data_IF_392367741301
#
_entry.id   IF_392367741301
#
_cell.length_a   1.000
_cell.length_b   1.000
_cell.length_c   1.000
_cell.angle_alpha   90.00
_cell.angle_beta   90.00
_cell.angle_gamma   90.00
#
_symmetry.space_group_name_H-M   'P 1'
#
loop_
_entity.id
_entity.type
_entity.pdbx_description
1 polymer ?
#
# COMPACT_ATOMS: atom_id res chain seq x y z
N UNK A 1 -18.16 -2.26 -10.74
CA UNK A 1 -16.82 -1.59 -11.01
C UNK A 1 -16.49 -1.45 -9.37
N UNK A 2 -15.59 -1.79 -8.51
CA UNK A 2 -15.04 -1.49 -7.19
C UNK A 2 -14.74 -0.13 -7.38
N UNK A 3 -14.92 1.17 -6.20
CA UNK A 3 -13.64 2.11 -6.63
C UNK A 3 -13.33 2.28 -5.06
N UNK A 4 -11.78 2.78 -4.40
CA UNK A 4 -11.28 3.18 -3.17
C UNK A 4 -11.39 4.43 -3.35
N UNK A 5 -12.10 4.87 -2.25
CA UNK A 5 -12.28 6.09 -2.16
C UNK A 5 -11.36 6.39 -0.71
N UNK A 6 -10.21 7.20 -0.35
CA UNK A 6 -9.43 7.79 0.66
C UNK A 6 -10.25 8.45 1.66
N UNK A 7 -10.24 7.81 2.77
CA UNK A 7 -11.24 8.82 4.00
C UNK A 7 -10.27 8.97 5.56
N UNK A 8 -10.60 9.82 6.23
CA UNK A 8 -9.96 9.53 7.63
C UNK A 8 -11.12 9.22 8.33
N UNK A 9 -10.10 8.72 9.24
CA UNK A 9 -11.47 8.00 10.77
C UNK A 9 -10.46 9.18 11.62
N UNK A 10 -11.56 9.44 12.62
CA UNK A 10 -11.14 10.11 13.86
C UNK A 10 -11.12 9.36 15.05
N UNK A 11 -10.63 9.85 15.99
CA UNK A 11 -10.86 9.24 17.42
C UNK A 11 -12.91 8.80 17.75
N UNK A 12 -13.08 9.36 17.64
CA UNK A 12 -14.62 9.17 17.75
C UNK A 12 -15.48 7.77 16.68
N UNK A 13 -13.91 7.69 15.63
CA UNK A 13 -14.55 6.19 14.84
C UNK A 13 -15.59 6.93 13.86
N UNK A 14 -15.67 8.38 13.32
CA UNK A 14 -16.13 9.11 12.46
C UNK A 14 -15.47 9.09 10.45
N UNK A 15 -15.95 8.29 10.05
CA UNK A 15 -15.15 8.20 8.76
C UNK A 15 -15.94 9.76 7.95
N UNK A 16 -14.82 10.49 7.52
CA UNK A 16 -14.77 11.29 6.82
C UNK A 16 -13.96 11.61 5.61
N UNK A 17 -14.78 11.21 4.18
CA UNK A 17 -14.46 10.89 3.09
C UNK A 17 -13.81 12.10 2.64
N UNK A 18 -12.51 12.33 2.08
CA UNK A 18 -11.30 13.26 1.50
C UNK A 18 -12.41 14.15 0.20
N UNK A 19 -12.90 13.05 -0.64
CA UNK A 19 -13.71 13.44 -1.64
C UNK A 19 -15.57 13.01 -1.77
N UNK A 20 -15.89 13.50 -2.29
CA UNK A 20 -17.43 13.72 -2.16
C UNK A 20 -17.73 12.82 -3.34
N UNK A 21 -18.66 11.77 -2.95
CA UNK A 21 -18.77 10.23 -3.52
C UNK A 21 -20.51 10.87 -3.86
N UNK A 22 -20.37 10.98 -5.50
CA UNK A 22 -21.94 10.92 -5.99
C UNK A 22 -21.82 9.61 -5.97
N UNK A 23 -23.33 8.63 -6.06
CA UNK A 23 -23.62 7.49 -6.80
C UNK A 23 -24.99 7.91 -6.86
N UNK A 24 -25.39 7.16 -8.29
CA UNK A 24 -26.66 7.16 -8.55
C UNK A 24 -28.16 6.53 -8.05
N UNK A 25 -27.65 5.60 -6.99
CA UNK A 25 -27.96 4.76 -6.28
C UNK A 25 -27.57 4.44 -4.49
N UNK A 26 -28.49 4.06 -3.73
CA UNK A 26 -27.65 3.75 -2.93
C UNK A 26 -27.51 2.46 -3.00
N UNK A 27 -25.69 2.34 -1.88
CA UNK A 27 -24.93 1.12 -1.67
C UNK A 27 -24.10 0.77 -1.06
N UNK A 28 -23.88 -0.24 -0.57
CA UNK A 28 -23.55 -1.06 0.32
C UNK A 28 -21.70 -0.56 0.09
N UNK A 29 -20.82 -0.28 1.24
CA UNK A 29 -19.46 -0.01 1.07
C UNK A 29 -18.96 -0.74 2.27
N UNK A 30 -17.67 -1.23 1.95
CA UNK A 30 -16.98 -1.28 2.88
C UNK A 30 -15.70 -0.61 3.58
N UNK A 31 -15.59 -0.63 4.78
CA UNK A 31 -14.11 0.33 5.20
C UNK A 31 -12.99 -0.64 5.35
N UNK A 32 -11.86 -0.55 5.48
CA UNK A 32 -11.17 -0.94 5.67
C UNK A 32 -9.80 0.11 6.85
N UNK A 33 -9.72 -0.37 7.26
CA UNK A 33 -8.68 0.88 8.90
C UNK A 33 -7.15 0.31 8.11
N UNK A 34 -6.38 1.03 8.04
CA UNK A 34 -4.85 0.63 8.21
C UNK A 34 -4.39 1.34 9.69
N UNK A 35 -3.78 0.24 9.97
CA UNK A 35 -3.33 0.75 11.66
C UNK A 35 -1.74 0.89 11.40
N UNK A 36 -1.60 2.60 11.39
CA UNK A 36 -0.72 3.16 10.67
C UNK A 36 0.18 2.55 12.02
N UNK A 37 -0.21 2.79 13.09
CA UNK A 37 1.08 2.47 14.27
C UNK A 37 2.02 0.58 14.09
N UNK A 38 1.49 0.30 12.72
CA UNK A 38 2.11 -1.42 12.36
C UNK A 38 2.75 -0.57 11.73
N UNK A 39 2.80 0.13 10.80
CA UNK A 39 3.61 0.66 9.55
C UNK A 39 4.62 0.88 10.01
N UNK A 40 4.90 1.69 11.35
CA UNK A 40 6.14 2.27 11.63
C UNK A 40 7.04 1.44 12.40
N UNK A 41 6.72 0.29 12.83
CA UNK A 41 7.33 -1.26 12.99
C UNK A 41 8.08 -1.35 11.63
N UNK A 42 9.04 -0.81 11.17
CA UNK A 42 9.96 -1.79 10.13
C UNK A 42 9.83 -3.16 10.89
N UNK A 43 9.24 -4.04 9.45
CA UNK A 43 9.08 -5.27 10.60
C UNK A 43 10.73 -6.02 10.59
N UNK A 44 10.62 -6.04 12.39
CA UNK A 44 12.23 -6.49 12.36
C UNK A 44 12.58 -7.58 11.85
N UNK A 45 11.40 -8.91 10.99
CA UNK A 45 12.12 -9.54 9.88
C UNK A 45 12.77 -8.69 8.62
N UNK A 46 11.94 -7.87 8.35
CA UNK A 46 12.67 -7.39 7.26
C UNK A 46 14.15 -6.61 7.56
N UNK A 47 14.20 -5.85 8.47
CA UNK A 47 15.72 -5.81 8.29
C UNK A 47 16.08 -7.10 8.54
N UNK A 48 16.05 -7.89 8.92
CA UNK A 48 16.96 -8.98 9.64
C UNK A 48 17.07 -9.64 7.88
N UNK A 49 16.50 -9.57 7.02
CA UNK A 49 16.21 -9.89 5.73
C UNK A 49 16.84 -9.78 4.83
N UNK A 50 17.36 -7.96 5.03
CA UNK A 50 18.12 -7.05 4.24
C UNK A 50 19.49 -8.09 3.93
N UNK A 51 20.22 -8.40 4.46
CA UNK A 51 21.23 -8.56 4.57
C UNK A 51 21.36 -9.60 3.70
N UNK A 52 20.32 -10.53 4.23
CA UNK A 52 20.12 -11.82 3.27
C UNK A 52 19.80 -11.96 1.94
N UNK A 53 19.28 -10.99 1.74
CA UNK A 53 18.45 -10.52 0.64
C UNK A 53 19.55 -10.01 -0.59
N UNK A 54 20.54 -8.78 0.13
CA UNK A 54 21.58 -8.47 -0.53
C UNK A 54 22.28 -9.32 -1.58
N UNK A 55 22.49 -10.14 -1.11
CA UNK A 55 23.62 -11.44 -1.55
C UNK A 55 23.15 -11.67 -2.88
N UNK A 56 21.49 -11.83 -3.18
CA UNK A 56 21.34 -12.08 -4.70
C UNK A 56 20.67 -11.37 -5.00
N UNK A 57 20.10 -10.09 -4.78
CA UNK A 57 19.45 -8.94 -5.17
C UNK A 57 20.27 -8.04 -5.96
N UNK A 58 21.45 -7.54 -5.14
CA UNK A 58 22.62 -6.95 -5.79
C UNK A 58 22.94 -7.09 -6.78
N UNK A 59 22.89 -7.99 -7.52
CA UNK A 59 23.58 -8.97 -8.33
C UNK A 59 23.71 -7.97 -9.80
N UNK A 60 24.60 -7.77 -10.67
CA UNK A 60 24.51 -7.19 -12.04
C UNK A 60 23.17 -7.76 -12.80
N UNK A 61 22.86 -9.07 -12.88
CA UNK A 61 22.00 -9.97 -13.87
C UNK A 61 20.57 -9.59 -13.11
N UNK A 62 20.25 -9.18 -12.13
CA UNK A 62 19.21 -8.61 -11.65
C UNK A 62 19.11 -7.50 -12.15
N UNK A 63 19.56 -6.45 -11.48
CA UNK A 63 19.67 -5.25 -12.24
C UNK A 63 19.18 -5.29 -13.66
N UNK A 64 19.66 -5.82 -14.17
CA UNK A 64 19.44 -6.22 -16.22
C UNK A 64 18.15 -6.85 -16.25
N UNK A 65 17.81 -7.92 -15.35
CA UNK A 65 16.23 -8.55 -15.45
C UNK A 65 15.14 -7.34 -15.10
N UNK A 66 15.19 -6.39 -14.38
CA UNK A 66 14.74 -5.47 -13.97
C UNK A 66 14.14 -4.24 -15.12
N UNK A 67 15.35 -3.74 -15.55
CA UNK A 67 15.87 -2.95 -16.40
C UNK A 67 14.39 -3.56 -17.67
N UNK A 68 13.99 -4.98 -17.73
CA UNK A 68 13.24 -5.09 -18.62
C UNK A 68 11.81 -4.95 -18.72
N UNK A 69 11.74 -5.09 -17.17
CA UNK A 69 9.96 -4.56 -16.36
C UNK A 69 9.36 -3.43 -16.41
N UNK A 70 10.14 -2.12 -17.19
CA UNK A 70 10.08 -0.56 -16.88
C UNK A 70 8.86 -1.07 -17.91
N UNK A 71 7.64 -0.35 -17.46
CA UNK A 71 6.18 -0.46 -18.42
C UNK A 71 6.88 0.88 -19.49
N UNK A 72 6.55 0.69 -20.97
CA UNK A 72 6.51 1.37 -21.66
C UNK A 72 6.60 2.71 -21.49
N UNK A 73 7.67 3.53 -21.47
CA UNK A 73 7.81 5.36 -21.52
C UNK A 73 6.60 5.68 -22.21
#
# INVERSE_FOLDING_TARGET
>A
MIRKIEAVVDEQGTVKLKEPVRLSAPRRAVVTIFDEDKAVKVDESALLSEPALAHDWNRPEEDAAWSYLQPGR
#
